data_IF_365238412337
#
_entry.id   IF_365238412337
#
_cell.length_a   1.000
_cell.length_b   1.000
_cell.length_c   1.000
_cell.angle_alpha   90.00
_cell.angle_beta   90.00
_cell.angle_gamma   90.00
#
_symmetry.space_group_name_H-M   'P 1'
#
loop_
_entity.id
_entity.type
_entity.pdbx_description
1 polymer ?
#
# COMPACT_ATOMS: atom_id res chain seq x y z
N UNK A 1 -4.97 -18.81 -19.60
CA UNK A 1 -5.74 -17.27 -18.73
C UNK A 1 -6.84 -16.91 -19.09
N UNK A 2 -7.85 -16.47 -18.44
CA UNK A 2 -9.00 -15.60 -19.12
C UNK A 2 -8.98 -13.90 -18.21
N UNK A 3 -9.50 -13.05 -19.26
CA UNK A 3 -9.36 -11.44 -18.97
C UNK A 3 -10.35 -10.83 -19.04
N UNK A 4 -10.70 -10.23 -17.80
CA UNK A 4 -12.44 -9.67 -17.56
C UNK A 4 -11.95 -8.01 -17.63
N UNK A 5 -12.45 -7.07 -18.09
CA UNK A 5 -12.09 -5.40 -17.97
C UNK A 5 -13.50 -4.84 -17.48
N UNK A 6 -13.19 -3.70 -17.47
CA UNK A 6 -14.39 -2.71 -16.77
C UNK A 6 -14.93 -3.08 -15.25
N UNK A 7 -14.36 -3.97 -14.80
CA UNK A 7 -14.85 -4.23 -13.30
C UNK A 7 -14.81 -3.02 -12.47
N UNK A 8 -14.13 -1.82 -12.25
CA UNK A 8 -13.73 -0.55 -11.84
C UNK A 8 -15.48 -0.15 -12.39
N UNK A 9 -15.93 0.13 -12.90
CA UNK A 9 -17.01 1.03 -13.30
C UNK A 9 -18.49 0.56 -12.30
N UNK A 10 -18.14 -0.85 -11.74
CA UNK A 10 -19.22 -1.55 -10.52
C UNK A 10 -18.77 -1.54 -9.15
N UNK A 11 -17.27 -0.18 -9.13
CA UNK A 11 -16.74 -0.11 -7.64
C UNK A 11 -17.09 1.05 -7.57
N UNK A 12 -17.36 1.12 -6.02
CA UNK A 12 -17.25 2.82 -5.53
C UNK A 12 -15.71 3.45 -5.55
N UNK A 13 -15.53 4.27 -6.68
CA UNK A 13 -14.29 4.74 -6.62
C UNK A 13 -13.29 5.34 -5.95
N UNK A 14 -14.00 5.91 -4.69
CA UNK A 14 -13.54 6.85 -3.82
C UNK A 14 -12.80 6.16 -2.63
N UNK A 15 -13.79 4.46 -2.32
CA UNK A 15 -12.92 3.80 -1.72
C UNK A 15 -11.46 3.54 -1.93
N UNK A 16 -11.35 3.29 -3.25
CA UNK A 16 -9.74 2.60 -3.65
C UNK A 16 -8.63 3.61 -4.33
N UNK A 17 -8.76 4.91 -3.56
CA UNK A 17 -7.50 5.42 -3.33
C UNK A 17 -6.69 5.32 -2.78
N UNK A 18 -5.24 6.36 -2.70
CA UNK A 18 -4.43 5.91 -2.06
C UNK A 18 -4.57 6.49 -0.76
N UNK A 19 -5.29 8.19 -0.94
CA UNK A 19 -5.73 9.07 0.21
C UNK A 19 -6.69 8.47 1.06
N UNK A 20 -7.45 7.29 0.06
CA UNK A 20 -8.39 6.69 1.96
C UNK A 20 -7.80 5.95 2.24
N UNK A 21 -6.91 5.17 2.01
CA UNK A 21 -6.44 4.27 2.49
C UNK A 21 -5.27 5.00 3.81
N UNK A 22 -4.42 5.98 3.27
CA UNK A 22 -3.70 6.95 4.26
C UNK A 22 -4.40 7.37 5.14
N UNK A 23 -5.86 7.92 5.17
CA UNK A 23 -6.51 8.85 6.05
C UNK A 23 -6.95 7.71 6.94
N UNK A 24 -7.51 6.24 6.35
CA UNK A 24 -8.28 5.57 7.31
C UNK A 24 -7.41 4.77 7.89
N UNK A 25 -6.07 4.21 7.59
CA UNK A 25 -5.31 3.51 8.35
C UNK A 25 -3.65 3.71 8.62
N UNK A 26 -3.45 4.96 8.15
CA UNK A 26 -2.48 5.44 8.39
C UNK A 26 -1.81 5.45 9.91
N UNK A 27 -2.17 4.63 11.14
CA UNK A 27 -1.55 4.80 12.06
C UNK A 27 -1.12 2.96 11.95
N UNK A 28 -1.70 2.04 11.18
CA UNK A 28 -1.31 0.46 11.37
C UNK A 28 0.21 0.52 11.03
N UNK A 29 0.74 -0.34 11.27
CA UNK A 29 1.78 -1.17 11.28
C UNK A 29 1.46 -2.19 10.33
N UNK A 30 2.76 -2.27 9.20
CA UNK A 30 2.76 -3.45 8.27
C UNK A 30 4.26 -3.54 7.60
N UNK A 31 4.00 -4.80 7.05
CA UNK A 31 5.45 -5.37 6.81
C UNK A 31 5.81 -4.80 5.44
N UNK A 32 6.60 -3.70 4.94
CA UNK A 32 7.35 -3.26 3.65
C UNK A 32 8.69 -4.22 3.18
N UNK A 33 8.07 -4.48 1.87
CA UNK A 33 9.38 -5.55 1.11
C UNK A 33 10.02 -4.10 0.08
N UNK A 34 11.34 -4.15 0.61
CA UNK A 34 12.03 -3.06 -0.74
C UNK A 34 12.06 -4.33 -1.74
N UNK A 35 11.69 -4.02 -3.49
CA UNK A 35 11.40 -4.83 -4.70
C UNK A 35 12.98 -4.69 -5.04
N UNK A 36 13.62 -4.21 -4.55
CA UNK A 36 15.08 -4.22 -5.26
C UNK A 36 15.84 -5.41 -4.58
N UNK A 37 16.14 -5.43 -3.30
CA UNK A 37 16.98 -6.30 -2.80
C UNK A 37 16.54 -7.92 -1.76
N UNK A 38 15.09 -7.34 -1.93
CA UNK A 38 14.27 -8.01 -0.65
C UNK A 38 14.20 -7.86 0.49
N UNK A 39 14.62 -6.76 0.91
CA UNK A 39 14.67 -6.80 2.41
C UNK A 39 13.11 -6.25 2.79
N UNK A 40 13.10 -6.87 4.10
CA UNK A 40 11.64 -6.79 4.64
C UNK A 40 12.04 -5.54 5.55
N UNK A 41 11.04 -4.56 5.97
CA UNK A 41 11.24 -3.90 7.36
C UNK A 41 9.67 -4.00 7.91
N UNK A 42 9.43 -3.31 9.19
CA UNK A 42 8.51 -3.49 9.78
C UNK A 42 8.13 -2.09 10.10
N UNK A 43 7.51 -1.25 9.37
CA UNK A 43 7.17 -0.03 9.23
C UNK A 43 5.70 0.50 9.56
N UNK A 44 5.46 1.76 9.39
CA UNK A 44 3.74 2.16 9.59
C UNK A 44 3.38 2.27 7.99
N UNK A 45 2.36 2.00 7.60
CA UNK A 45 1.43 1.99 6.26
C UNK A 45 1.25 3.15 5.88
N UNK A 46 1.42 4.25 6.88
CA UNK A 46 1.39 5.63 6.33
C UNK A 46 2.91 6.12 5.10
N UNK A 47 3.95 5.20 5.99
CA UNK A 47 5.17 5.75 4.97
C UNK A 47 4.85 5.13 3.65
N UNK A 48 3.96 4.10 3.15
CA UNK A 48 3.99 3.68 2.13
C UNK A 48 2.41 4.65 1.24
N UNK A 49 1.56 4.80 2.11
CA UNK A 49 0.94 5.74 1.32
C UNK A 49 1.16 6.97 0.97
N UNK A 50 1.80 7.42 1.77
CA UNK A 50 2.67 9.09 1.68
C UNK A 50 3.39 8.87 0.10
N UNK A 51 4.10 7.71 -0.16
CA UNK A 51 4.94 8.05 -1.31
C UNK A 51 4.08 7.25 -2.52
N UNK A 52 3.24 6.56 -1.89
CA UNK A 52 2.39 5.74 -2.97
C UNK A 52 2.68 6.33 -5.13
N UNK A 53 2.32 8.15 -4.47
CA UNK A 53 2.46 8.62 -5.99
C UNK A 53 3.10 9.95 -6.13
N UNK A 54 3.45 10.53 -4.37
CA UNK A 54 4.58 11.15 -4.44
C UNK A 54 6.15 10.60 -4.36
N UNK A 55 6.69 10.67 -5.73
CA UNK A 55 8.36 9.82 -5.10
C UNK A 55 9.17 11.02 -4.37
N UNK A 56 8.49 12.17 -3.86
CA UNK A 56 9.36 13.26 -2.99
C UNK A 56 9.53 12.64 -1.37
N UNK A 57 8.02 12.01 -1.09
CA UNK A 57 7.87 11.60 0.39
C UNK A 57 8.43 9.73 0.30
N UNK A 58 8.82 9.57 -1.21
CA UNK A 58 9.22 8.25 -0.51
C UNK A 58 10.91 8.29 -0.02
N UNK A 59 11.30 6.87 1.45
CA UNK A 59 12.17 7.09 1.47
C UNK A 59 13.31 6.84 0.52
N UNK A 60 14.54 6.66 0.83
CA UNK A 60 15.66 6.62 0.53
C UNK A 60 16.72 5.52 0.98
N UNK A 61 17.16 5.00 0.12
CA UNK A 61 18.03 3.93 0.59
C UNK A 61 19.60 4.67 0.96
N UNK A 62 20.75 4.07 1.94
CA UNK A 62 21.85 4.34 2.79
C UNK A 62 22.53 4.95 1.21
N UNK A 63 22.27 4.79 0.12
CA UNK A 63 23.23 5.31 -1.20
C UNK A 63 22.12 6.38 -1.78
N UNK A 64 21.00 6.88 -1.02
CA UNK A 64 20.63 8.14 -2.13
C UNK A 64 19.43 7.68 -2.57
N UNK A 65 18.97 6.02 -3.04
CA UNK A 65 18.28 5.78 -4.25
C UNK A 65 17.04 6.16 -3.54
N UNK A 66 15.63 6.12 -4.47
CA UNK A 66 14.42 6.01 -3.80
C UNK A 66 14.28 4.42 -3.69
N UNK A 67 13.13 4.43 -2.48
CA UNK A 67 13.44 3.02 -2.28
C UNK A 67 11.63 2.63 -3.00
N UNK A 68 11.38 1.11 -3.46
CA UNK A 68 10.50 0.42 -4.35
C UNK A 68 9.94 -0.34 -3.36
N UNK A 69 8.80 0.12 -2.63
CA UNK A 69 8.03 -0.83 -1.55
C UNK A 69 6.98 -1.50 -2.49
N UNK A 70 6.86 -3.15 -1.64
CA UNK A 70 5.63 -3.62 -1.85
C UNK A 70 4.84 -3.63 -0.50
N UNK A 71 3.98 -3.34 0.01
CA UNK A 71 2.57 -3.40 1.17
C UNK A 71 2.70 -4.87 1.70
N UNK A 72 2.71 -5.45 2.36
CA UNK A 72 2.78 -7.46 2.34
C UNK A 72 1.88 -7.53 3.43
N UNK A 73 1.15 -8.63 2.89
CA UNK A 73 -0.02 -9.17 3.75
C UNK A 73 -1.02 -8.27 4.42
N UNK A 74 -1.51 -7.02 4.18
CA UNK A 74 -1.58 -6.18 4.88
C UNK A 74 -3.03 -5.93 3.92
N UNK A 75 -4.25 -5.85 4.63
CA UNK A 75 -4.93 -6.16 5.39
C UNK A 75 -4.38 -7.96 5.36
N UNK A 76 -4.60 -8.45 6.65
CA UNK A 76 -4.61 -10.13 6.20
C UNK A 76 -6.05 -10.68 5.40
N UNK A 77 -6.73 -11.77 5.01
CA UNK A 77 -7.27 -12.14 4.62
C UNK A 77 -8.76 -12.29 5.13
N UNK A 78 -8.27 -12.64 7.22
CA UNK A 78 -9.17 -12.33 7.99
C UNK A 78 -9.46 -11.09 8.49
N UNK A 79 -8.47 -10.17 8.16
CA UNK A 79 -8.90 -9.06 8.66
C UNK A 79 -9.77 -7.89 7.33
N UNK A 80 -9.38 -8.56 6.69
CA UNK A 80 -10.16 -7.64 5.57
C UNK A 80 -11.63 -7.40 5.38
N UNK A 81 -12.15 -8.63 6.25
CA UNK A 81 -14.05 -7.90 6.30
C UNK A 81 -14.22 -6.74 7.40
N UNK A 82 -13.17 -7.16 8.36
CA UNK A 82 -13.35 -6.19 10.05
C UNK A 82 -12.74 -5.19 9.73
N UNK A 83 -12.03 -4.70 8.94
CA UNK A 83 -11.46 -3.33 8.84
C UNK A 83 -12.04 -3.13 7.37
N UNK A 84 -12.30 -3.41 6.67
CA UNK A 84 -12.98 -2.86 5.59
C UNK A 84 -14.26 -3.33 4.85
N UNK A 85 -15.21 -3.47 5.47
CA UNK A 85 -16.36 -3.49 5.49
C UNK A 85 -17.35 -3.09 4.46
N UNK A 86 -16.91 -2.17 3.57
CA UNK A 86 -17.54 -1.21 2.87
C UNK A 86 -17.43 -1.50 1.49
#
# INVERSE_FOLDING_TARGET
PVLVSGVHKKLNASLWKAESFNQEFADHQGDLLNCKDGVMSNSGVKEFWDGFEDLTKRPKSKDGETMVYRLKDWPSGEEFMALMPS
#
